data_IF_870359770948
#
_entry.id   IF_870359770948
#
_cell.length_a   1.000
_cell.length_b   1.000
_cell.length_c   1.000
_cell.angle_alpha   90.00
_cell.angle_beta   90.00
_cell.angle_gamma   90.00
#
_symmetry.space_group_name_H-M   'P 1'
#
loop_
_entity.id
_entity.type
_entity.pdbx_description
1 polymer ?
#
# COMPACT_ATOMS: atom_id res chain seq x y z
N UNK A 1 16.46 20.81 -1.17
CA UNK A 1 15.25 20.48 -0.97
C UNK A 1 15.11 19.22 0.23
N UNK A 2 14.93 19.42 1.20
CA UNK A 2 14.52 18.99 2.38
C UNK A 2 13.20 17.85 1.54
N UNK A 3 13.53 16.96 1.51
CA UNK A 3 12.57 15.56 0.98
C UNK A 3 11.71 15.27 2.58
N UNK A 4 10.70 16.25 2.62
CA UNK A 4 9.93 16.02 3.72
C UNK A 4 9.77 14.19 4.39
N UNK A 5 10.36 13.94 5.58
CA UNK A 5 10.02 12.76 5.95
C UNK A 5 8.79 11.97 6.05
N UNK A 6 9.32 10.71 4.59
CA UNK A 6 7.88 10.28 4.28
C UNK A 6 7.02 9.69 5.79
N UNK A 7 5.32 9.64 6.10
CA UNK A 7 5.19 9.90 6.97
C UNK A 7 4.65 8.38 7.48
N UNK A 8 4.87 7.30 6.41
CA UNK A 8 4.26 6.04 7.13
C UNK A 8 6.24 5.74 6.72
N UNK A 9 6.45 4.79 7.93
CA UNK A 9 7.56 3.98 7.61
C UNK A 9 6.75 2.27 7.61
N UNK A 10 7.67 1.63 6.66
CA UNK A 10 7.90 0.45 6.71
C UNK A 10 8.31 -0.61 7.96
N UNK A 11 7.42 -1.59 8.66
CA UNK A 11 7.51 -2.18 9.63
C UNK A 11 7.61 -3.21 9.00
N UNK A 12 8.25 -4.08 9.99
CA UNK A 12 8.09 -5.63 10.02
C UNK A 12 6.71 -5.99 10.18
N UNK A 13 6.04 -6.73 9.49
CA UNK A 13 5.03 -7.19 9.78
C UNK A 13 4.15 -8.22 8.70
N UNK A 14 3.30 -8.99 9.02
CA UNK A 14 2.51 -9.98 7.96
C UNK A 14 1.75 -9.54 6.90
N UNK A 15 2.06 -10.29 5.98
CA UNK A 15 1.31 -9.64 4.64
C UNK A 15 0.42 -10.84 4.34
N UNK A 16 -1.13 -10.23 5.15
CA UNK A 16 -2.08 -10.98 5.39
C UNK A 16 -3.28 -10.88 4.19
N UNK A 17 -3.72 -12.05 3.57
CA UNK A 17 -4.52 -12.31 2.43
C UNK A 17 -6.01 -11.60 2.58
N UNK A 18 -6.47 -10.59 2.54
CA UNK A 18 -8.32 -10.72 2.57
C UNK A 18 -8.98 -10.72 1.27
N UNK A 19 -10.24 -10.79 1.60
CA UNK A 19 -11.18 -11.14 0.88
C UNK A 19 -10.78 -10.84 -0.82
N UNK A 20 -10.33 -9.80 -1.03
CA UNK A 20 -10.36 -8.68 -2.66
C UNK A 20 -8.82 -8.35 -2.46
N UNK A 21 -7.94 -8.41 -2.00
CA UNK A 21 -6.60 -8.12 -1.78
C UNK A 21 -5.64 -8.52 -0.92
N UNK A 22 -4.58 -7.64 -0.30
CA UNK A 22 -4.02 -8.26 0.65
C UNK A 22 -3.55 -6.44 1.70
N UNK A 23 -3.45 -7.12 2.83
CA UNK A 23 -3.02 -6.06 4.05
C UNK A 23 -1.65 -6.42 4.54
N UNK A 24 -0.86 -5.03 5.08
CA UNK A 24 0.15 -5.12 5.73
C UNK A 24 0.29 -3.65 6.53
N UNK A 25 0.71 -3.53 7.68
CA UNK A 25 0.92 -2.75 8.55
C UNK A 25 1.69 -2.07 8.11
N UNK A 26 2.24 -0.74 8.51
CA UNK A 26 3.01 0.51 8.12
C UNK A 26 2.72 1.48 9.89
N UNK A 27 3.45 2.05 10.07
CA UNK A 27 3.85 2.76 11.62
C UNK A 27 4.03 4.21 10.94
N UNK A 28 3.18 5.24 11.40
CA UNK A 28 3.13 6.70 11.76
C UNK A 28 4.65 7.31 12.05
N UNK A 29 5.25 8.01 11.35
CA UNK A 29 6.56 8.66 11.61
C UNK A 29 6.72 9.34 13.16
N UNK A 30 7.88 8.56 13.83
CA UNK A 30 7.71 9.01 15.05
C UNK A 30 6.23 8.58 16.31
N UNK A 31 6.21 7.90 16.17
CA UNK A 31 5.14 7.22 16.87
C UNK A 31 4.61 5.89 16.76
N UNK A 32 4.23 5.77 18.11
CA UNK A 32 3.70 4.07 18.06
C UNK A 32 2.25 3.45 17.20
N UNK A 33 1.67 4.41 16.67
CA UNK A 33 0.78 4.18 15.95
C UNK A 33 0.94 3.65 14.32
N UNK A 34 0.03 2.38 14.61
CA UNK A 34 0.08 1.52 13.16
C UNK A 34 -1.58 2.17 12.14
N UNK A 35 -0.43 2.06 10.63
CA UNK A 35 -1.20 2.35 9.85
C UNK A 35 -1.61 0.86 9.24
N UNK A 36 -3.25 0.48 8.61
CA UNK A 36 -3.02 -0.70 8.62
C UNK A 36 -3.65 -0.18 6.55
N UNK A 37 -2.51 -0.80 5.56
CA UNK A 37 -2.46 -0.46 3.96
C UNK A 37 -3.22 -1.84 3.49
N UNK A 38 -4.50 -1.55 2.78
CA UNK A 38 -4.91 -2.36 2.12
C UNK A 38 -4.33 -2.16 0.37
N UNK A 39 -4.27 -3.56 -0.14
CA UNK A 39 -4.11 -3.24 -1.62
C UNK A 39 -4.80 -4.27 -2.29
N UNK A 40 -5.99 -3.51 -3.22
CA UNK A 40 -7.06 -4.52 -3.80
C UNK A 40 -6.05 -5.43 -4.68
N UNK A 41 -6.75 -6.24 -5.33
CA UNK A 41 -6.44 -7.24 -6.02
C UNK A 41 -6.38 -6.43 -7.53
N UNK A 42 -7.25 -5.87 -7.98
CA UNK A 42 -7.50 -5.17 -9.30
C UNK A 42 -6.16 -3.93 -9.06
N UNK A 43 -5.71 -3.54 -8.06
CA UNK A 43 -4.55 -2.74 -8.22
C UNK A 43 -2.99 -3.34 -8.45
N UNK A 44 -2.91 -4.83 -8.19
CA UNK A 44 -2.01 -5.59 -8.29
C UNK A 44 -1.70 -6.31 -10.01
N UNK A 45 -2.98 -6.70 -10.37
CA UNK A 45 -3.48 -6.94 -11.82
C UNK A 45 -3.17 -5.28 -12.99
N UNK A 46 -3.23 -4.38 -12.48
CA UNK A 46 -2.67 -3.31 -13.41
C UNK A 46 -1.51 -3.37 -13.57
N UNK A 47 -0.59 -3.69 -13.19
CA UNK A 47 0.63 -3.73 -13.10
C UNK A 47 1.08 -4.94 -13.70
N UNK A 48 0.06 -5.89 -13.94
CA UNK A 48 0.68 -6.84 -14.35
C UNK A 48 -0.69 -8.07 -14.65
N UNK A 49 -0.72 -8.57 -16.72
CA UNK A 49 -1.76 -8.95 -17.00
C UNK A 49 -2.08 -10.44 -15.94
N UNK A 50 -3.00 -10.45 -16.37
CA UNK A 50 -3.86 -11.76 -15.43
C UNK A 50 -3.16 -12.57 -14.41
N UNK A 51 -2.49 -12.37 -13.50
CA UNK A 51 -1.61 -13.02 -12.21
C UNK A 51 -2.45 -14.01 -11.64
N UNK A 52 -2.69 -15.65 -11.09
CA UNK A 52 -3.15 -16.56 -9.95
C UNK A 52 -2.92 -15.99 -8.84
N UNK A 53 -3.64 -16.41 -8.12
CA UNK A 53 -3.52 -16.55 -6.74
C UNK A 53 -2.16 -16.38 -6.02
N UNK A 54 -1.52 -16.91 -6.42
CA UNK A 54 -0.01 -17.18 -5.52
C UNK A 54 1.16 -16.20 -6.51
N UNK A 55 1.07 -15.87 -7.94
CA UNK A 55 1.32 -14.68 -8.10
C UNK A 55 1.29 -13.54 -8.10
N UNK A 56 -0.01 -13.39 -7.56
CA UNK A 56 -0.51 -12.36 -7.05
C UNK A 56 0.61 -11.95 -5.60
N UNK A 57 1.06 -12.90 -5.07
CA UNK A 57 1.42 -12.13 -3.71
C UNK A 57 2.65 -12.24 -3.92
N UNK A 58 3.90 -12.79 -5.35
CA UNK A 58 4.63 -12.77 -6.00
C UNK A 58 5.53 -10.96 -6.45
N UNK A 59 3.92 -10.85 -6.97
CA UNK A 59 4.13 -9.33 -7.71
C UNK A 59 3.58 -8.56 -6.77
N UNK A 60 3.03 -8.31 -5.20
CA UNK A 60 3.00 -7.62 -4.61
C UNK A 60 4.65 -7.66 -3.75
N UNK A 61 5.26 -8.73 -3.47
CA UNK A 61 6.03 -8.17 -2.52
C UNK A 61 7.45 -7.61 -3.79
N UNK A 62 7.43 -7.61 -4.95
CA UNK A 62 7.82 -7.28 -6.02
C UNK A 62 7.33 -5.45 -5.78
N UNK A 63 6.25 -5.16 -5.99
CA UNK A 63 5.95 -3.87 -6.12
C UNK A 63 6.11 -3.45 -4.72
N UNK A 64 5.84 -3.95 -3.50
CA UNK A 64 5.89 -3.66 -2.30
C UNK A 64 6.79 -2.18 -1.54
N UNK A 65 8.14 -1.89 -2.14
CA UNK A 65 8.44 -0.35 -2.34
C UNK A 65 7.63 0.64 -2.79
N UNK A 66 7.21 0.45 -4.07
CA UNK A 66 6.44 1.26 -5.17
C UNK A 66 4.53 1.70 -3.79
N UNK A 67 4.24 0.26 -3.60
CA UNK A 67 2.83 0.82 -2.72
C UNK A 67 3.22 1.19 -1.47
N UNK A 68 4.07 1.05 -0.85
CA UNK A 68 4.73 1.83 0.38
C UNK A 68 4.73 3.39 0.37
N UNK A 69 5.43 3.74 -0.74
CA UNK A 69 5.22 4.84 -1.31
C UNK A 69 3.95 5.75 -1.58
N UNK A 70 3.44 5.11 -2.41
CA UNK A 70 1.84 5.23 -2.33
C UNK A 70 1.02 5.55 -1.49
N UNK A 71 1.30 4.47 -0.33
CA UNK A 71 0.50 4.56 0.97
C UNK A 71 0.95 5.79 1.52
N UNK A 72 1.93 6.17 1.94
CA UNK A 72 2.41 6.92 2.37
C UNK A 72 1.91 8.52 1.98
N UNK A 73 1.88 8.21 0.35
CA UNK A 73 1.15 9.57 -0.50
C UNK A 73 -0.14 10.27 -0.06
N UNK A 74 -0.53 8.87 -0.11
CA UNK A 74 -1.89 9.21 0.52
C UNK A 74 -2.52 9.64 1.80
N UNK A 75 -1.46 8.61 2.61
CA UNK A 75 -1.64 9.37 3.67
C UNK A 75 -1.43 10.89 4.15
N UNK A 76 -0.30 11.57 3.67
CA UNK A 76 -0.06 12.44 3.75
C UNK A 76 -0.57 13.46 3.01
N UNK A 77 -1.86 13.19 2.51
CA UNK A 77 -3.01 14.04 1.56
C UNK A 77 -4.26 13.71 2.73
N UNK A 78 -4.05 13.22 3.34
CA UNK A 78 -5.34 12.75 4.49
C UNK A 78 -6.29 11.90 3.79
N UNK A 79 -5.87 11.23 2.76
CA UNK A 79 -7.00 9.92 1.89
C UNK A 79 -6.58 8.59 2.91
N UNK A 80 -6.63 8.75 4.22
CA UNK A 80 -6.83 7.23 4.80
C UNK A 80 -8.43 7.27 5.24
N UNK A 81 -8.87 6.01 5.69
CA UNK A 81 -10.72 6.18 5.81
C UNK A 81 -10.36 6.37 7.21
N UNK A 82 -11.80 6.88 7.51
CA UNK A 82 -11.79 7.05 9.26
C UNK A 82 -11.12 6.53 10.48
N UNK A 83 -10.98 5.30 9.83
CA UNK A 83 -10.38 3.87 11.04
C UNK A 83 -8.61 4.15 11.08
N UNK A 84 -8.58 4.72 9.88
CA UNK A 84 -7.10 5.21 9.90
C UNK A 84 -6.37 3.92 9.02
N UNK A 85 -6.71 3.54 7.56
CA UNK A 85 -6.79 2.39 6.86
C UNK A 85 -6.68 3.12 5.70
N UNK A 86 -5.69 2.71 4.66
CA UNK A 86 -5.16 2.91 3.46
C UNK A 86 -5.00 1.91 2.55
N UNK A 87 -6.20 2.18 1.62
CA UNK A 87 -6.71 1.63 0.60
C UNK A 87 -5.70 2.03 -0.66
N UNK A 88 -5.40 0.96 -1.26
CA UNK A 88 -4.70 1.53 -2.59
C UNK A 88 -5.47 0.21 -3.52
N UNK A 89 -6.34 0.99 -4.50
CA UNK A 89 -6.79 0.77 -5.45
C UNK A 89 -6.33 0.86 -6.84
N UNK A 90 -7.08 -0.08 -8.00
CA UNK A 90 -6.43 0.28 -9.07
C UNK A 90 -6.26 1.59 -9.73
N UNK A 91 -7.29 2.84 -9.98
CA UNK A 91 -7.48 3.89 -9.85
C UNK A 91 -6.40 4.78 -9.31
N UNK A 92 -5.50 4.28 -8.30
CA UNK A 92 -4.54 5.03 -7.24
C UNK A 92 -3.14 4.46 -8.02
N UNK A 93 -2.66 3.43 -8.09
CA UNK A 93 -2.00 3.06 -9.20
C UNK A 93 -2.04 3.48 -10.55
N UNK A 94 -3.05 3.77 -11.25
CA UNK A 94 -2.98 4.08 -12.54
C UNK A 94 -2.84 5.82 -12.43
N UNK A 95 -3.08 6.37 -11.42
CA UNK A 95 -2.92 8.18 -11.16
C UNK A 95 -1.65 8.14 -10.71
N UNK A 96 -1.12 6.44 -10.01
CA UNK A 96 0.84 7.28 -9.57
C UNK A 96 1.32 6.72 -10.74
N UNK A 97 1.18 6.06 -11.85
CA UNK A 97 2.34 5.54 -12.93
C UNK A 97 1.92 6.43 -13.90
N UNK A 98 1.43 7.73 -14.29
CA UNK A 98 0.92 8.25 -15.09
C UNK A 98 1.65 9.45 -14.80
#
# INVERSE_FOLDING_TARGET
MERDPMPLQRIEGEIVRERHGFAFPMRIAGTAQNVQVIIDDDALVVTTSMLAGDELRTQLEADLPALEFLAAEKFDHGRATADGVVLISASDVLGFLN
#
